data_IF_892463370978
#
_entry.id   IF_892463370978
#
_cell.length_a   1.000
_cell.length_b   1.000
_cell.length_c   1.000
_cell.angle_alpha   90.00
_cell.angle_beta   90.00
_cell.angle_gamma   90.00
#
_symmetry.space_group_name_H-M   'P 1'
#
loop_
_entity.id
_entity.type
_entity.pdbx_description
1 polymer ?
#
# COMPACT_ATOMS: atom_id res chain seq x y z
N UNK A 1 -16.97 13.23 -3.50
CA UNK A 1 -17.67 12.59 -2.32
C UNK A 1 -16.14 12.47 -1.52
N UNK A 2 -16.04 10.74 -1.26
CA UNK A 2 -15.15 10.04 -0.27
C UNK A 2 -13.83 10.68 -0.13
N UNK A 3 -13.08 11.04 -1.27
CA UNK A 3 -11.63 12.26 -0.62
C UNK A 3 -11.87 13.39 -0.08
N UNK A 4 -13.11 14.47 -0.40
CA UNK A 4 -13.12 15.39 -0.20
C UNK A 4 -13.87 15.28 1.47
N UNK A 5 -14.74 14.72 1.64
CA UNK A 5 -15.07 14.36 2.98
C UNK A 5 -13.61 14.08 4.29
N UNK A 6 -13.10 13.44 3.71
CA UNK A 6 -11.97 12.81 4.43
C UNK A 6 -10.61 13.78 4.68
N UNK A 7 -10.69 14.82 3.55
CA UNK A 7 -9.79 16.16 3.39
C UNK A 7 -9.74 16.81 4.10
N UNK A 8 -11.27 17.51 4.77
CA UNK A 8 -11.79 18.33 5.65
C UNK A 8 -12.08 17.33 6.70
N UNK A 9 -12.39 16.06 7.20
CA UNK A 9 -12.24 16.26 8.61
C UNK A 9 -10.87 15.68 8.84
N UNK A 10 -9.96 15.21 8.28
CA UNK A 10 -8.42 14.99 8.81
C UNK A 10 -7.52 16.32 8.35
N UNK A 11 -8.24 17.29 7.95
CA UNK A 11 -7.35 18.64 7.92
C UNK A 11 -6.32 19.15 8.38
N UNK A 12 -6.80 18.69 9.49
CA UNK A 12 -5.46 19.60 10.99
C UNK A 12 -4.82 17.87 11.45
N UNK A 13 -5.26 17.15 10.84
CA UNK A 13 -4.47 16.00 11.57
C UNK A 13 -3.18 15.52 10.98
N UNK A 14 -2.04 15.66 11.72
CA UNK A 14 -0.95 15.82 11.17
C UNK A 14 -0.75 13.89 10.84
N UNK A 15 -0.99 13.02 11.56
CA UNK A 15 -0.76 11.27 11.89
C UNK A 15 -1.36 11.23 10.21
N UNK A 16 -2.25 11.47 9.92
CA UNK A 16 -2.91 11.25 8.60
C UNK A 16 -2.70 11.91 7.76
N UNK A 17 -2.27 10.92 6.77
CA UNK A 17 -0.83 11.88 5.74
C UNK A 17 -1.26 11.23 4.03
N UNK A 18 -2.27 10.10 3.58
CA UNK A 18 -2.57 9.61 2.70
C UNK A 18 -4.12 9.19 2.69
N UNK A 19 -4.46 9.28 1.59
CA UNK A 19 -5.96 9.07 1.22
C UNK A 19 -5.78 7.94 -0.03
N UNK A 20 -6.31 6.82 0.10
CA UNK A 20 -6.21 5.60 -0.26
C UNK A 20 -7.10 5.52 -0.90
N UNK A 21 -7.63 5.57 -2.10
CA UNK A 21 -8.91 4.82 -3.10
C UNK A 21 -8.60 3.32 -3.29
N UNK A 22 -7.75 3.27 -3.52
CA UNK A 22 -7.15 1.44 -4.00
C UNK A 22 -7.41 0.66 -2.39
N UNK A 23 -7.77 -0.54 -2.77
CA UNK A 23 -6.96 -1.73 -1.18
C UNK A 23 -6.83 -3.06 -2.00
N UNK A 24 -6.52 -3.61 -0.94
CA UNK A 24 -6.24 -5.23 -1.11
C UNK A 24 -7.34 -6.08 -0.60
N UNK A 25 -7.02 -6.87 -0.87
CA UNK A 25 -8.25 -8.17 -0.94
C UNK A 25 -7.97 -8.14 0.81
N UNK A 26 -8.52 -7.08 1.82
CA UNK A 26 -8.94 -7.73 3.40
C UNK A 26 -10.01 -8.22 3.27
N UNK A 27 -10.15 -8.76 4.40
CA UNK A 27 -11.78 -9.43 4.60
C UNK A 27 -12.88 -8.22 5.10
N UNK A 28 -14.33 -7.76 4.98
CA UNK A 28 -14.85 -7.23 5.11
C UNK A 28 -15.19 -6.94 7.04
N UNK A 29 -15.05 -8.01 8.16
CA UNK A 29 -15.01 -8.04 9.13
C UNK A 29 -13.45 -7.39 9.84
N UNK A 30 -12.54 -7.11 8.71
CA UNK A 30 -11.58 -6.07 9.30
C UNK A 30 -11.65 -4.60 9.49
N UNK A 31 -12.59 -4.18 8.71
CA UNK A 31 -13.51 -2.97 8.77
C UNK A 31 -14.22 -2.54 10.05
N UNK A 32 -14.58 -3.81 10.69
CA UNK A 32 -16.27 -3.78 11.31
C UNK A 32 -17.15 -2.92 10.80
N UNK A 33 -17.65 -1.92 11.49
CA UNK A 33 -18.78 -1.55 10.88
C UNK A 33 -18.53 0.45 10.18
N UNK A 34 -16.88 0.12 9.85
CA UNK A 34 -16.07 1.41 9.13
C UNK A 34 -16.23 1.51 8.25
N UNK A 35 -16.02 2.97 7.47
CA UNK A 35 -15.78 3.14 6.07
C UNK A 35 -15.04 2.48 5.45
N UNK A 36 -13.89 2.64 6.21
CA UNK A 36 -12.28 2.85 5.94
C UNK A 36 -11.69 1.94 7.24
N UNK A 37 -10.22 1.66 7.30
CA UNK A 37 -9.17 1.57 8.25
C UNK A 37 -7.73 2.28 8.15
N UNK A 38 -6.98 2.03 8.77
CA UNK A 38 -5.85 2.71 8.87
C UNK A 38 -4.86 1.63 8.58
N UNK A 39 -3.45 1.69 7.32
CA UNK A 39 -2.92 1.39 7.03
C UNK A 39 -1.71 2.02 7.24
N UNK A 40 -0.25 1.17 7.24
CA UNK A 40 1.10 1.64 7.35
C UNK A 40 1.53 1.83 5.21
N UNK A 41 0.82 1.12 4.54
CA UNK A 41 1.08 1.14 3.46
C UNK A 41 0.06 2.64 2.57
N UNK A 42 1.33 2.88 2.28
CA UNK A 42 0.53 4.77 1.19
C UNK A 42 0.55 3.83 -0.50
N UNK A 43 -1.14 3.29 -0.89
CA UNK A 43 -0.89 2.51 -1.94
C UNK A 43 -1.38 4.04 -3.11
N UNK A 44 -0.41 4.19 -4.20
CA UNK A 44 -0.39 5.45 -4.74
C UNK A 44 -1.29 5.47 -6.14
N UNK A 45 -3.03 4.05 -6.34
CA UNK A 45 -3.87 3.78 -7.10
C UNK A 45 -4.53 5.18 -6.75
N UNK A 46 -4.81 5.99 -7.63
CA UNK A 46 -5.86 7.05 -7.08
C UNK A 46 -5.84 7.29 -5.67
N UNK A 47 -5.22 8.29 -5.35
CA UNK A 47 -5.30 8.78 -4.09
C UNK A 47 -5.18 10.30 -3.69
N UNK A 48 -5.03 10.49 -2.65
CA UNK A 48 -5.39 12.32 -2.39
C UNK A 48 -4.49 12.13 -1.10
N UNK A 49 -3.52 13.67 -0.93
CA UNK A 49 -3.01 14.18 0.13
C UNK A 49 -3.43 15.91 0.48
N UNK A 50 -2.71 16.48 1.65
CA UNK A 50 -2.49 17.64 1.91
C UNK A 50 -1.43 18.12 1.71
N UNK A 51 -1.31 19.26 1.66
CA UNK A 51 0.32 20.39 1.08
C UNK A 51 1.08 19.80 2.64
N UNK A 52 0.79 19.52 3.69
CA UNK A 52 1.50 19.52 5.33
C UNK A 52 1.76 18.02 4.88
N UNK A 53 1.56 16.94 4.62
CA UNK A 53 1.72 15.94 4.45
C UNK A 53 3.31 15.59 3.29
N UNK A 54 2.43 16.22 1.98
CA UNK A 54 3.39 15.84 0.63
C UNK A 54 4.92 17.28 1.00
N UNK A 55 4.93 17.71 2.34
CA UNK A 55 6.33 19.13 2.49
C UNK A 55 7.41 17.84 3.14
N UNK A 56 6.96 16.19 3.07
CA UNK A 56 8.00 15.55 3.79
C UNK A 56 8.40 14.85 2.76
N UNK A 57 7.96 14.76 1.36
CA UNK A 57 8.29 14.04 -0.04
C UNK A 57 9.43 14.39 -0.17
N UNK A 58 10.99 13.40 -0.07
CA UNK A 58 12.20 13.98 -0.91
C UNK A 58 12.55 12.56 -2.04
N UNK A 59 12.28 13.35 -3.23
CA UNK A 59 12.51 12.69 -4.58
C UNK A 59 14.40 12.33 -4.12
N UNK A 60 15.15 12.99 -3.37
CA UNK A 60 16.22 12.67 -3.39
C UNK A 60 16.85 11.59 -2.31
N UNK A 61 16.05 11.21 -2.04
CA UNK A 61 16.04 10.21 -0.41
C UNK A 61 17.23 10.39 0.40
N UNK A 62 17.79 11.86 0.89
CA UNK A 62 18.98 12.74 1.00
C UNK A 62 19.52 11.83 2.57
N UNK A 63 18.08 11.82 2.91
CA UNK A 63 18.89 11.38 4.82
C UNK A 63 18.55 9.92 4.69
N UNK A 64 18.15 8.97 3.64
CA UNK A 64 18.49 8.16 3.57
C UNK A 64 19.77 6.93 4.25
N UNK A 65 20.96 7.63 4.23
CA UNK A 65 21.98 7.18 4.92
C UNK A 65 22.16 7.62 6.76
N UNK A 66 21.92 8.91 6.30
CA UNK A 66 21.88 9.49 7.97
C UNK A 66 21.18 9.35 8.85
N UNK A 67 19.41 9.26 8.64
CA UNK A 67 18.64 8.61 9.24
C UNK A 67 19.04 7.48 10.38
N UNK A 68 19.74 8.04 11.67
CA UNK A 68 19.70 7.02 12.52
C UNK A 68 18.88 6.21 13.20
N UNK A 69 17.45 6.00 13.03
CA UNK A 69 16.25 5.10 13.63
C UNK A 69 15.94 4.56 12.30
N UNK A 70 16.27 3.91 11.87
CA UNK A 70 16.07 2.69 10.46
C UNK A 70 14.67 1.19 11.56
N UNK A 71 15.46 1.36 12.40
CA UNK A 71 14.90 0.42 13.53
C UNK A 71 12.86 1.41 13.67
N UNK A 72 13.00 2.49 13.90
CA UNK A 72 11.68 2.91 14.14
C UNK A 72 10.50 2.57 12.73
N UNK A 73 11.17 2.87 11.20
CA UNK A 73 10.94 2.49 9.97
C UNK A 73 10.24 1.40 9.42
N UNK A 74 10.96 0.58 10.46
CA UNK A 74 10.44 -1.11 9.94
C UNK A 74 9.88 -2.06 11.17
N UNK A 75 9.56 -0.64 12.46
CA UNK A 75 8.85 -1.02 13.90
C UNK A 75 7.21 -2.11 13.45
N UNK A 76 6.56 -1.43 12.47
CA UNK A 76 5.25 -1.75 11.68
C UNK A 76 5.32 -2.59 10.68
N UNK A 77 6.51 -2.85 10.18
CA UNK A 77 6.40 -4.20 8.99
C UNK A 77 6.65 -5.56 9.78
N UNK A 78 5.26 -6.50 9.12
CA UNK A 78 5.90 -7.84 10.45
C UNK A 78 6.51 -8.81 9.64
N UNK A 79 6.73 -8.80 8.07
CA UNK A 79 7.22 -10.08 8.00
C UNK A 79 9.03 -9.09 7.31
N UNK A 80 9.81 -10.02 7.49
CA UNK A 80 11.39 -9.77 7.43
C UNK A 80 11.54 -9.29 5.76
N UNK A 81 10.48 -10.55 5.01
CA UNK A 81 10.33 -10.54 3.42
C UNK A 81 10.19 -9.03 3.12
N UNK A 82 9.87 -8.07 3.51
CA UNK A 82 8.65 -7.19 2.80
C UNK A 82 10.23 -6.32 3.63
N UNK A 83 10.59 -5.89 4.78
CA UNK A 83 11.48 -4.77 5.16
C UNK A 83 12.54 -5.27 4.28
N UNK A 84 13.25 -6.41 3.75
CA UNK A 84 14.35 -6.58 2.87
C UNK A 84 13.70 -5.43 1.55
N UNK A 85 12.54 -5.55 1.05
CA UNK A 85 12.23 -5.65 -0.41
C UNK A 85 12.22 -3.99 0.17
N UNK A 86 11.87 -3.49 0.75
CA UNK A 86 11.80 -1.65 1.18
C UNK A 86 12.85 -1.52 1.23
N UNK A 87 13.65 -1.81 2.07
CA UNK A 87 15.53 -1.40 1.96
C UNK A 87 15.76 -1.52 0.94
N UNK A 88 15.78 -2.70 -0.33
CA UNK A 88 16.11 -2.62 -1.57
C UNK A 88 16.04 -1.49 -2.18
N UNK A 89 14.45 -1.06 -2.51
CA UNK A 89 13.64 0.04 -3.39
C UNK A 89 14.25 1.00 -2.41
N UNK A 90 14.34 1.32 -1.27
CA UNK A 90 15.17 2.93 -0.95
C UNK A 90 16.31 2.74 -1.14
N UNK A 91 17.28 2.11 -1.02
CA UNK A 91 18.73 1.74 -1.21
C UNK A 91 18.98 2.04 -3.12
N UNK A 92 17.84 1.20 -3.72
CA UNK A 92 17.97 1.53 -5.42
C UNK A 92 17.64 3.06 -5.78
N UNK A 93 16.77 3.96 -4.58
CA UNK A 93 16.81 5.21 -4.77
C UNK A 93 17.47 6.15 -4.56
N UNK A 94 18.28 5.63 -3.51
CA UNK A 94 18.80 7.15 -2.63
C UNK A 94 20.50 6.51 -4.01
N UNK A 95 20.43 5.48 -4.08
CA UNK A 95 21.70 4.99 -5.27
C UNK A 95 21.35 5.80 -6.44
N UNK A 96 20.47 6.26 -7.17
CA UNK A 96 19.49 6.45 -8.27
C UNK A 96 19.58 5.25 -9.55
N UNK A 97 19.92 4.03 -8.60
CA UNK A 97 19.24 3.16 -9.77
C UNK A 97 18.24 2.98 -10.31
N UNK A 98 17.23 3.23 -9.36
CA UNK A 98 15.85 3.24 -9.35
C UNK A 98 15.09 4.43 -9.46
N UNK A 99 13.65 4.93 -9.84
CA UNK A 99 13.15 6.55 -9.84
C UNK A 99 11.71 6.57 -9.63
N UNK A 100 11.19 5.83 -8.84
CA UNK A 100 9.93 5.33 -8.68
C UNK A 100 9.61 5.97 -7.71
N UNK A 101 8.87 7.20 -7.59
CA UNK A 101 8.70 8.55 -6.58
C UNK A 101 7.44 7.58 -5.76
N UNK A 102 6.11 6.51 -5.93
CA UNK A 102 5.80 6.12 -4.63
C UNK A 102 6.88 4.78 -4.08
N UNK A 103 7.43 4.60 -4.03
CA UNK A 103 8.43 4.45 -2.75
C UNK A 103 9.22 5.25 -1.65
N UNK A 104 9.38 6.48 -2.62
CA UNK A 104 9.98 7.82 -1.98
C UNK A 104 8.91 7.98 -0.98
N UNK A 105 7.39 8.31 -1.71
CA UNK A 105 6.56 8.41 -1.01
C UNK A 105 6.05 7.83 0.05
N UNK A 106 6.46 6.21 0.29
CA UNK A 106 5.83 5.32 1.26
C UNK A 106 7.20 5.76 1.96
N UNK A 107 8.40 5.52 1.77
CA UNK A 107 9.59 6.42 2.66
C UNK A 107 9.17 7.31 3.95
N UNK A 108 8.60 8.48 3.02
CA UNK A 108 8.40 9.93 3.86
C UNK A 108 6.97 9.69 4.77
N UNK A 109 6.07 8.88 4.49
CA UNK A 109 5.00 8.12 5.25
C UNK A 109 5.22 7.38 6.45
N UNK A 110 6.35 6.62 6.03
CA UNK A 110 6.82 5.26 7.02
C UNK A 110 7.97 6.51 8.23
N UNK A 111 8.71 7.04 7.71
CA UNK A 111 9.89 7.75 8.73
C UNK A 111 8.59 8.79 9.19
N UNK A 112 7.56 9.20 8.92
CA UNK A 112 6.90 10.29 9.73
C UNK A 112 5.52 9.71 10.63
N UNK A 113 5.94 7.99 10.30
CA UNK A 113 5.23 7.18 11.19
C UNK A 113 2.95 7.61 10.70
N UNK A 114 3.31 7.73 9.56
CA UNK A 114 1.93 8.25 9.41
C UNK A 114 1.09 7.36 9.11
N UNK A 115 -0.40 7.80 8.89
CA UNK A 115 -1.59 6.54 8.84
C UNK A 115 -2.05 7.17 7.50
N UNK A 116 -2.13 5.95 6.45
CA UNK A 116 -3.11 6.04 5.14
C UNK A 116 -4.10 5.13 5.48
N UNK A 117 -5.20 6.37 5.05
CA UNK A 117 -6.46 5.61 4.77
C UNK A 117 -6.90 4.46 3.75
N UNK A 118 -7.41 3.25 3.94
CA UNK A 118 -7.53 2.14 3.48
C UNK A 118 -8.63 1.92 3.17
N UNK A 119 -9.95 2.05 1.87
CA UNK A 119 -11.20 1.96 2.33
C UNK A 119 -11.54 0.64 2.00
N UNK A 120 -13.27 0.22 2.82
CA UNK A 120 -13.45 -0.75 2.84
C UNK A 120 -13.71 -1.09 1.67
N UNK A 121 -14.74 -0.40 0.72
CA UNK A 121 -15.16 0.06 -0.52
C UNK A 121 -13.81 -0.26 -1.52
N UNK A 122 -13.45 -0.48 -2.45
CA UNK A 122 -12.44 -0.28 -3.43
C UNK A 122 -13.09 0.86 -4.56
N UNK A 123 -12.61 2.08 -4.42
CA UNK A 123 -12.77 3.19 -4.31
C UNK A 123 -12.90 3.80 -6.24
N UNK A 124 -11.77 3.11 -6.59
CA UNK A 124 -11.27 3.46 -8.42
C UNK A 124 -11.02 1.86 -8.59
N UNK A 125 -11.10 2.17 -9.93
CA UNK A 125 -10.76 0.93 -10.84
C UNK A 125 -9.16 1.12 -11.64
N UNK A 126 -8.18 0.15 -11.44
CA UNK A 126 -6.92 0.38 -12.29
C UNK A 126 -7.20 -0.25 -13.92
N UNK A 127 -7.72 0.06 -14.51
CA UNK A 127 -7.74 -0.14 -16.13
C UNK A 127 -6.65 -0.22 -16.67
N UNK A 128 -4.90 0.47 -16.29
CA UNK A 128 -3.60 -0.07 -16.66
C UNK A 128 -3.16 -1.28 -16.08
N UNK A 129 -3.77 -1.91 -15.72
CA UNK A 129 -3.78 -3.44 -15.27
C UNK A 129 -4.14 -4.59 -16.96
N UNK A 130 -2.80 -5.76 -16.92
CA UNK A 130 -3.49 -6.56 -18.12
C UNK A 130 -2.46 -6.77 -19.45
N UNK A 131 -2.51 -7.12 -20.37
CA UNK A 131 -1.72 -7.57 -21.27
C UNK A 131 -1.45 -5.62 -21.87
N UNK A 132 -2.58 -4.95 -21.90
CA UNK A 132 -2.21 -3.85 -22.59
C UNK A 132 -1.56 -2.25 -21.88
N UNK A 133 -0.99 -3.27 -20.46
CA UNK A 133 -0.63 -2.15 -19.28
C UNK A 133 0.74 -2.07 -19.62
N UNK A 134 1.34 -0.61 -19.41
CA UNK A 134 3.07 -0.18 -19.35
C UNK A 134 3.59 -0.98 -18.31
N UNK A 135 2.99 -1.16 -17.61
CA UNK A 135 4.19 -1.25 -16.28
C UNK A 135 3.74 -2.54 -15.86
N UNK A 136 1.90 -3.22 -16.00
CA UNK A 136 1.82 -3.88 -14.92
C UNK A 136 1.01 -4.98 -16.02
N UNK A 137 1.73 -5.93 -17.04
CA UNK A 137 1.54 -6.92 -17.90
C UNK A 137 0.31 -7.96 -17.27
N UNK A 138 -0.11 -8.26 -16.08
CA UNK A 138 -0.37 -9.19 -15.15
C UNK A 138 -1.96 -9.03 -15.31
N UNK A 139 -2.75 -10.12 -15.75
CA UNK A 139 -4.12 -9.90 -15.85
C UNK A 139 -4.81 -9.77 -14.11
N UNK A 140 -4.24 -11.22 -13.89
CA UNK A 140 -4.99 -11.58 -12.42
C UNK A 140 -4.03 -10.69 -11.06
N UNK A 141 -3.75 -9.28 -11.53
CA UNK A 141 -2.98 -9.17 -10.67
C UNK A 141 -3.70 -8.88 -8.52
N UNK A 142 -3.24 -8.93 -7.65
CA UNK A 142 -3.65 -9.08 -6.27
C UNK A 142 -4.97 -7.58 -6.26
N UNK A 143 -4.57 -6.50 -6.42
CA UNK A 143 -5.12 -5.12 -7.12
C UNK A 143 -5.77 -5.00 -7.60
N UNK A 144 -6.01 -6.07 -8.67
CA UNK A 144 -6.90 -6.14 -10.04
C UNK A 144 -8.56 -6.00 -9.15
N UNK A 145 -9.24 -4.59 -8.71
CA UNK A 145 -10.46 -5.09 -7.73
C UNK A 145 -11.25 -4.00 -8.49
N UNK A 146 -12.62 -4.33 -9.12
CA UNK A 146 -13.37 -3.55 -9.72
C UNK A 146 -13.55 -2.46 -8.43
N UNK A 147 -14.09 -0.78 -8.60
CA UNK A 147 -14.62 0.06 -7.99
C UNK A 147 -16.01 -0.71 -7.35
N UNK A 148 -16.23 0.17 -6.19
CA UNK A 148 -17.85 -0.21 -5.56
C UNK A 148 -18.14 1.07 -4.79
N UNK A 149 -19.63 1.02 -5.15
CA UNK A 149 -20.15 1.95 -3.95
C UNK A 149 -19.81 2.41 -2.52
N UNK A 150 -19.51 3.43 -2.21
CA UNK A 150 -19.19 3.69 -0.68
C UNK A 150 -20.57 4.37 0.36
N UNK A 151 -20.70 3.83 0.77
CA UNK A 151 -22.08 4.72 1.83
C UNK A 151 -21.84 5.38 2.36
N UNK A 152 -22.70 6.74 2.49
CA UNK A 152 -22.79 7.54 2.84
C UNK A 152 -23.60 8.19 4.25
N UNK A 153 -23.35 8.98 5.01
CA UNK A 153 -22.10 9.29 5.71
C UNK A 153 -20.83 8.29 5.82
N UNK A 154 -19.91 8.63 5.87
CA UNK A 154 -18.74 8.01 6.26
C UNK A 154 -18.57 7.79 8.06
N UNK A 155 -18.48 6.36 7.68
CA UNK A 155 -18.15 5.84 9.15
C UNK A 155 -16.68 5.94 9.93
N UNK A 156 -16.52 6.87 10.95
CA UNK A 156 -15.16 6.99 11.32
C UNK A 156 -14.76 6.08 12.29
N UNK A 157 -13.18 5.25 12.04
CA UNK A 157 -12.90 4.74 12.90
C UNK A 157 -12.67 5.31 14.44
N UNK A 158 -12.68 5.14 15.64
CA UNK A 158 -12.63 5.66 16.52
C UNK A 158 -11.29 6.29 17.13
N UNK A 159 -10.76 4.75 16.60
CA UNK A 159 -9.43 5.49 17.14
C UNK A 159 -8.06 5.16 15.89
N UNK A 160 -7.17 6.17 16.11
CA UNK A 160 -5.60 6.56 15.19
C UNK A 160 -4.79 5.40 15.05
N UNK A 161 -5.03 4.10 14.88
CA UNK A 161 -4.30 2.99 15.28
C UNK A 161 -4.14 2.69 13.15
N UNK A 162 -3.45 1.84 12.71
CA UNK A 162 -3.43 0.92 11.71
C UNK A 162 -3.97 -0.70 12.33
N UNK A 163 -4.10 -1.24 10.59
CA UNK A 163 -4.95 -1.98 11.30
C UNK A 163 -3.84 -3.38 10.69
N UNK A 164 -3.17 -4.01 11.69
CA UNK A 164 -2.23 -5.05 11.12
C UNK A 164 -2.51 -6.19 10.77
N UNK A 165 -3.86 -5.88 10.84
CA UNK A 165 -4.54 -7.80 10.26
C UNK A 165 -4.64 -7.50 8.57
N UNK A 166 -4.71 -6.43 8.51
CA UNK A 166 -4.73 -5.80 7.02
C UNK A 166 -3.28 -5.84 6.31
N UNK A 167 -2.62 -5.07 7.08
CA UNK A 167 -0.82 -4.76 6.24
C UNK A 167 -0.62 -6.06 6.79
N UNK A 168 -0.43 -7.36 7.31
CA UNK A 168 0.60 -8.60 6.74
C UNK A 168 -0.73 -9.04 6.46
N UNK A 169 -1.88 -9.38 5.49
CA UNK A 169 -2.26 -9.75 4.05
C UNK A 169 -1.32 -8.42 3.09
N UNK A 170 -1.29 -7.23 3.12
CA UNK A 170 -0.57 -6.30 2.21
C UNK A 170 0.87 -7.32 2.07
N UNK A 171 1.31 -7.38 3.29
CA UNK A 171 2.80 -7.63 3.15
C UNK A 171 2.97 -9.06 2.29
N UNK A 172 1.82 -10.23 2.78
CA UNK A 172 2.06 -11.40 2.20
C UNK A 172 1.38 -11.49 0.79
N UNK A 173 0.86 -10.36 0.34
CA UNK A 173 0.62 -10.57 -1.32
C UNK A 173 1.84 -10.18 -1.96
N UNK A 174 1.95 -8.89 -1.14
CA UNK A 174 3.75 -8.55 -2.04
C UNK A 174 4.79 -9.42 -1.68
N UNK A 175 4.76 -10.33 -1.11
CA UNK A 175 5.60 -11.54 -0.63
C UNK A 175 5.45 -12.43 -1.99
N UNK A 176 4.17 -12.86 -2.50
CA UNK A 176 3.77 -13.57 -3.12
C UNK A 176 3.85 -13.17 -4.75
N UNK A 177 3.82 -11.90 -5.05
CA UNK A 177 4.13 -10.98 -6.13
C UNK A 177 5.38 -10.54 -6.22
N UNK A 178 6.03 -10.17 -5.78
CA UNK A 178 7.84 -9.78 -5.72
C UNK A 178 8.92 -10.83 -5.27
N UNK A 179 8.52 -12.13 -4.36
CA UNK A 179 9.29 -12.90 -3.85
C UNK A 179 9.40 -14.39 -5.16
N UNK A 180 8.58 -14.23 -6.07
CA UNK A 180 8.69 -14.93 -7.04
C UNK A 180 9.63 -14.52 -7.77
N UNK A 181 10.10 -12.94 -8.05
CA UNK A 181 10.73 -12.69 -8.62
C UNK A 181 12.22 -12.24 -8.00
N UNK A 182 12.61 -12.99 -7.27
CA UNK A 182 14.43 -13.22 -6.92
C UNK A 182 14.99 -14.01 -8.35
N UNK A 183 15.89 -13.05 -9.22
CA UNK A 183 16.53 -13.45 -10.51
C UNK A 183 16.99 -14.80 -10.26
N UNK A 184 17.34 -15.39 -9.20
CA UNK A 184 17.55 -16.50 -9.52
C UNK A 184 17.16 -18.01 -9.13
N UNK A 185 15.84 -17.81 -9.41
CA UNK A 185 14.69 -18.69 -9.34
C UNK A 185 14.32 -19.10 -10.60
N UNK A 186 14.19 -18.17 -11.44
CA UNK A 186 13.29 -17.53 -12.55
C UNK A 186 12.92 -18.69 -13.37
N UNK A 187 13.63 -19.90 -13.30
CA UNK A 187 13.37 -20.95 -15.31
C UNK A 187 11.87 -21.65 -14.59
N UNK A 188 11.57 -21.74 -13.46
CA UNK A 188 10.08 -22.62 -13.46
C UNK A 188 9.12 -22.24 -12.73
N UNK A 189 9.17 -21.21 -12.24
CA UNK A 189 7.62 -20.83 -10.98
C UNK A 189 6.52 -20.07 -11.88
N UNK A 190 6.52 -19.41 -12.88
CA UNK A 190 5.47 -18.96 -13.81
C UNK A 190 3.72 -19.22 -13.16
N UNK A 191 3.68 -20.65 -13.49
CA UNK A 191 2.47 -21.61 -12.97
C UNK A 191 1.99 -22.31 -11.90
N UNK A 192 3.13 -22.11 -11.04
CA UNK A 192 2.78 -22.03 -9.88
C UNK A 192 2.33 -20.98 -9.04
N UNK A 193 3.01 -19.84 -9.04
CA UNK A 193 2.67 -18.59 -8.43
C UNK A 193 0.87 -18.06 -8.88
N UNK A 194 0.80 -18.10 -10.08
CA UNK A 194 -0.86 -18.09 -10.97
C UNK A 194 -1.66 -19.29 -10.18
N UNK A 195 -1.39 -19.79 -9.90
CA UNK A 195 -2.50 -20.88 -9.31
C UNK A 195 -2.61 -21.10 -7.59
N UNK A 196 -1.63 -20.66 -6.65
CA UNK A 196 -1.34 -19.88 -5.37
C UNK A 196 -2.25 -18.45 -5.39
N UNK A 197 -2.03 -17.73 -6.40
CA UNK A 197 -2.56 -16.56 -5.81
C UNK A 197 -4.34 -16.38 -6.31
N UNK A 198 -4.41 -17.72 -7.35
CA UNK A 198 -5.99 -17.77 -7.35
C UNK A 198 -6.85 -18.60 -6.58
N UNK A 199 -5.73 -19.39 -5.83
CA UNK A 199 -6.27 -20.73 -4.78
C UNK A 199 -6.56 -19.00 -3.29
N UNK A 200 -5.66 -18.29 -3.04
CA UNK A 200 -5.54 -17.60 -2.31
C UNK A 200 -6.81 -16.39 -2.18
N UNK A 201 -6.99 -15.78 -3.67
CA UNK A 201 -8.26 -14.74 -3.78
C UNK A 201 -9.70 -15.20 -3.68
N UNK A 202 -9.69 -16.56 -3.83
CA UNK A 202 -10.91 -17.42 -3.59
C UNK A 202 -11.25 -17.56 -2.34
N UNK A 203 -10.25 -18.13 -1.80
CA UNK A 203 -10.23 -17.94 0.11
C UNK A 203 -10.57 -17.02 0.60
N UNK A 204 -10.21 -15.50 0.02
CA UNK A 204 -10.65 -14.61 0.62
C UNK A 204 -12.45 -14.24 0.68
N UNK A 205 -12.38 -14.49 -0.74
CA UNK A 205 -13.91 -14.63 -1.16
C UNK A 205 -14.81 -15.12 -1.03
N UNK A 206 -14.79 -16.50 0.31
CA UNK A 206 -15.53 -17.40 0.56
C UNK A 206 -15.22 -17.00 2.24
#
# INVERSE_FOLDING_TARGET
>A
QYATDLLEFYRYNEHVMHIGGSRWPCKAHHFKEYSYTFSTYALVWGWATWKRAWKHFDWDMQDWTTWQNKRELYKRIHYRSEKKRRQGDWERLYTKEDNVWAAAWIYAVMKQQGLCILPAQNMIKNIGLGPQGTHTKIEHHPLNLSDSKMHFPLKHPRRLYWNARCDRIFEKLNRMHYGAFDPMRLQHWEALARRLVRKYIKRIED
#
